data_IF_975168015593
#
_entry.id   IF_975168015593
#
_cell.length_a   1.000
_cell.length_b   1.000
_cell.length_c   1.000
_cell.angle_alpha   90.00
_cell.angle_beta   90.00
_cell.angle_gamma   90.00
#
_symmetry.space_group_name_H-M   'P 1'
#
loop_
_entity.id
_entity.type
_entity.pdbx_description
1 polymer ?
#
# COMPACT_ATOMS: atom_id res chain seq x y z
N UNK A 1 10.79 -32.40 25.65
CA UNK A 1 10.46 -31.45 24.31
C UNK A 1 9.16 -30.44 24.55
N UNK A 2 9.58 -28.70 24.72
CA UNK A 2 8.56 -27.93 24.53
C UNK A 2 9.33 -26.55 25.04
N UNK A 3 10.06 -25.92 23.99
CA UNK A 3 10.48 -24.44 24.29
C UNK A 3 9.01 -23.33 24.00
N UNK A 4 8.17 -22.86 24.87
CA UNK A 4 7.45 -22.11 25.07
C UNK A 4 7.79 -20.55 24.49
N UNK A 5 7.15 -20.14 23.36
CA UNK A 5 7.53 -18.18 22.97
C UNK A 5 6.54 -17.75 23.77
N UNK A 6 7.15 -17.13 24.74
CA UNK A 6 6.69 -15.72 25.34
C UNK A 6 7.62 -14.21 25.38
N UNK A 7 8.53 -14.32 24.23
CA UNK A 7 9.25 -13.88 24.23
C UNK A 7 9.57 -12.41 23.57
N UNK A 8 8.36 -11.92 22.51
CA UNK A 8 8.92 -11.50 21.62
C UNK A 8 7.91 -9.54 21.67
N UNK A 9 7.26 -9.67 22.87
CA UNK A 9 6.19 -8.65 23.03
C UNK A 9 7.21 -7.64 24.04
N UNK A 10 8.08 -8.06 24.66
CA UNK A 10 9.27 -6.98 25.88
C UNK A 10 9.59 -6.16 25.05
N UNK A 11 11.01 -6.89 24.07
CA UNK A 11 11.65 -5.80 23.62
C UNK A 11 11.64 -4.90 22.84
N UNK A 12 10.71 -4.49 22.26
CA UNK A 12 10.37 -3.07 21.88
C UNK A 12 10.06 -1.64 22.52
N UNK A 13 9.86 -1.84 23.86
CA UNK A 13 9.42 -0.77 24.59
C UNK A 13 10.50 -0.53 25.70
N UNK A 14 11.51 -1.44 25.49
CA UNK A 14 12.96 -0.74 26.67
C UNK A 14 13.78 0.24 25.89
N UNK A 15 13.52 0.41 24.67
CA UNK A 15 14.96 0.96 24.39
C UNK A 15 14.34 2.65 24.06
N UNK A 16 13.39 3.35 24.78
CA UNK A 16 13.23 4.41 24.56
C UNK A 16 13.56 5.09 25.98
N UNK A 17 14.31 6.61 25.91
CA UNK A 17 14.39 7.03 27.98
C UNK A 17 13.48 7.67 27.88
N UNK A 18 12.30 7.40 27.51
CA UNK A 18 11.20 7.97 28.44
C UNK A 18 10.63 7.09 29.47
N UNK A 19 11.13 6.27 29.49
CA UNK A 19 10.83 5.14 30.59
C UNK A 19 11.66 5.16 31.49
N UNK A 20 12.23 6.19 32.24
CA UNK A 20 12.65 5.72 33.87
C UNK A 20 12.30 7.01 34.91
N UNK A 21 10.96 6.63 35.19
CA UNK A 21 10.32 7.70 36.50
C UNK A 21 9.57 6.61 37.19
N UNK A 22 9.57 6.04 38.41
CA UNK A 22 8.77 5.79 39.06
C UNK A 22 7.20 5.85 39.06
N UNK A 23 6.79 5.39 38.61
CA UNK A 23 4.88 5.68 37.95
C UNK A 23 4.30 6.33 39.18
N UNK A 24 4.13 6.98 39.99
CA UNK A 24 2.76 7.52 40.91
C UNK A 24 1.55 6.88 40.19
N UNK A 25 0.52 5.82 41.06
CA UNK A 25 -0.68 5.28 40.10
C UNK A 25 -1.83 6.20 40.16
N UNK A 26 -1.48 7.29 40.11
CA UNK A 26 -2.62 8.84 39.64
C UNK A 26 -1.84 9.15 38.01
N UNK A 27 -0.88 9.15 38.00
CA UNK A 27 -0.41 9.18 35.98
C UNK A 27 -0.70 8.50 35.36
N UNK A 28 -0.60 6.94 35.42
CA UNK A 28 -0.90 6.31 34.44
C UNK A 28 -2.33 6.50 33.83
N UNK A 29 -3.18 7.09 34.82
CA UNK A 29 -4.41 6.65 34.24
C UNK A 29 -4.68 8.03 33.39
N UNK A 30 -4.07 9.04 33.44
CA UNK A 30 -4.37 10.60 33.01
C UNK A 30 -3.53 10.59 31.58
N UNK A 31 -2.26 9.30 31.08
CA UNK A 31 -1.26 8.87 30.18
C UNK A 31 -2.29 7.63 29.23
N UNK A 32 -2.74 6.75 30.02
CA UNK A 32 -3.35 6.06 29.32
C UNK A 32 -5.01 6.29 28.72
N UNK A 33 -5.69 7.38 29.19
CA UNK A 33 -6.98 8.42 28.83
C UNK A 33 -6.24 9.17 27.83
N UNK A 34 -5.54 9.79 27.38
CA UNK A 34 -4.66 10.47 26.80
C UNK A 34 -3.63 9.68 25.78
N UNK A 35 -3.56 8.57 25.62
CA UNK A 35 -3.36 7.70 24.45
C UNK A 35 -4.51 7.37 23.68
N UNK A 36 -5.70 6.95 24.85
CA UNK A 36 -7.02 6.58 24.45
C UNK A 36 -7.26 7.98 23.25
N UNK A 37 -7.80 9.27 23.84
CA UNK A 37 -7.99 10.03 23.70
C UNK A 37 -7.05 10.99 21.88
N UNK A 38 -6.05 10.80 21.57
CA UNK A 38 -5.40 10.94 20.53
C UNK A 38 -5.69 9.60 19.54
N UNK A 39 -5.77 8.63 19.71
CA UNK A 39 -6.34 7.27 18.55
C UNK A 39 -8.06 7.27 18.57
N UNK A 40 -8.64 7.71 19.38
CA UNK A 40 -10.26 7.72 19.14
C UNK A 40 -10.67 8.70 18.38
N UNK A 41 -10.69 9.79 17.65
CA UNK A 41 -11.41 10.64 16.76
C UNK A 41 -10.94 11.09 15.40
N UNK A 42 -9.78 10.69 14.81
CA UNK A 42 -9.52 10.99 13.34
C UNK A 42 -10.51 9.70 13.02
N UNK A 43 -10.73 8.38 13.63
CA UNK A 43 -11.91 7.11 13.31
C UNK A 43 -12.97 8.01 13.54
N UNK A 44 -13.75 9.07 13.81
CA UNK A 44 -14.94 8.92 13.87
C UNK A 44 -15.31 10.36 12.68
N UNK A 45 -14.08 11.11 11.90
CA UNK A 45 -14.98 12.11 11.34
C UNK A 45 -14.36 12.25 9.93
N UNK A 46 -14.93 11.43 8.76
CA UNK A 46 -14.53 11.45 7.32
C UNK A 46 -13.66 11.66 6.77
N UNK A 47 -13.05 11.19 6.59
CA UNK A 47 -12.29 10.79 5.08
C UNK A 47 -12.61 9.59 4.60
N UNK A 48 -13.24 10.02 3.14
CA UNK A 48 -13.24 8.47 2.65
C UNK A 48 -11.92 8.68 1.77
N UNK A 49 -10.60 9.08 2.19
CA UNK A 49 -9.28 8.68 1.60
C UNK A 49 -8.18 8.34 2.42
N UNK A 50 -8.74 7.69 3.68
CA UNK A 50 -7.64 6.72 4.40
C UNK A 50 -7.82 5.62 3.07
N UNK A 51 -6.61 5.37 2.92
CA UNK A 51 -6.01 4.32 1.65
C UNK A 51 -6.35 2.85 2.55
N UNK A 52 -6.47 1.99 1.64
CA UNK A 52 -6.31 0.50 1.85
C UNK A 52 -5.22 -0.15 1.78
N UNK A 53 -3.86 0.45 2.07
CA UNK A 53 -2.85 0.38 2.01
C UNK A 53 -2.16 -1.02 2.73
N UNK A 54 -2.94 -1.32 3.77
CA UNK A 54 -2.57 -2.64 4.64
C UNK A 54 -3.07 -3.84 4.03
N UNK A 55 -4.48 -3.54 3.44
CA UNK A 55 -4.64 -4.77 2.75
C UNK A 55 -4.43 -4.90 1.10
N UNK A 56 -3.91 -4.11 0.68
CA UNK A 56 -3.36 -4.13 -1.09
C UNK A 56 -1.55 -4.67 -0.64
N UNK A 57 -0.96 -3.81 0.63
CA UNK A 57 0.20 -4.67 0.72
C UNK A 57 0.43 -6.11 1.16
N UNK A 58 -0.51 -6.44 1.70
CA UNK A 58 -0.62 -7.98 2.25
C UNK A 58 -1.19 -8.52 0.77
N UNK A 59 -2.27 -8.09 0.15
CA UNK A 59 -2.10 -8.84 -1.03
C UNK A 59 -1.42 -8.95 -2.27
N UNK A 60 -0.76 -7.60 -1.95
CA UNK A 60 0.43 -7.35 -3.36
C UNK A 60 1.64 -8.47 -3.00
N UNK A 61 2.45 -8.70 -1.70
CA UNK A 61 3.23 -9.55 -1.19
C UNK A 61 2.61 -11.36 -1.43
N UNK A 62 1.70 -11.48 -1.21
CA UNK A 62 1.02 -12.80 -1.75
C UNK A 62 0.48 -13.07 -2.98
N UNK A 63 0.59 -11.89 -3.84
CA UNK A 63 0.44 -12.61 -6.11
C UNK A 63 1.61 -12.44 -6.06
N UNK A 64 2.63 -11.40 -5.90
CA UNK A 64 4.33 -11.36 -6.77
C UNK A 64 4.92 -11.10 -5.43
N UNK A 65 5.51 -11.78 -4.86
CA UNK A 65 6.87 -11.42 -3.87
C UNK A 65 7.75 -10.52 -3.95
N UNK A 66 7.94 -9.37 -5.15
CA UNK A 66 8.70 -8.64 -5.40
C UNK A 66 8.63 -7.33 -4.36
N UNK A 67 9.88 -6.84 -4.21
CA UNK A 67 9.46 -5.61 -3.03
C UNK A 67 9.37 -4.25 -4.00
N UNK A 68 9.31 -4.31 -5.28
CA UNK A 68 9.19 -3.30 -6.02
C UNK A 68 7.84 -3.30 -6.39
N UNK A 69 7.40 -4.52 -7.00
CA UNK A 69 5.71 -4.70 -6.85
C UNK A 69 5.05 -4.24 -5.55
N UNK A 70 5.60 -4.42 -4.43
CA UNK A 70 4.63 -3.99 -3.00
C UNK A 70 4.91 -2.82 -3.11
N UNK A 71 5.95 -2.09 -3.68
CA UNK A 71 6.42 -0.53 -3.54
C UNK A 71 4.97 0.23 -4.24
N UNK A 72 5.00 -0.85 -5.86
CA UNK A 72 3.64 0.07 -6.45
C UNK A 72 2.95 0.03 -5.64
N UNK A 73 2.01 -1.30 -5.15
CA UNK A 73 1.16 -1.21 -5.09
C UNK A 73 0.61 -0.28 -3.57
N UNK A 74 1.85 -0.18 -2.79
CA UNK A 74 1.73 1.25 -1.43
C UNK A 74 1.87 2.24 -2.05
N UNK A 75 2.59 2.84 -3.38
CA UNK A 75 2.82 4.32 -3.68
C UNK A 75 1.40 4.65 -4.42
N UNK A 76 0.50 3.96 -4.69
CA UNK A 76 -0.34 4.39 -5.50
C UNK A 76 -1.29 5.60 -5.37
N UNK A 77 -1.48 5.89 -3.97
CA UNK A 77 -1.98 6.85 -3.26
C UNK A 77 -1.41 7.74 -2.76
N UNK A 78 -0.18 8.06 -3.39
CA UNK A 78 1.05 8.89 -2.89
C UNK A 78 0.19 10.36 -2.80
N UNK A 79 -0.41 10.68 -4.70
CA UNK A 79 -0.99 12.22 -4.30
C UNK A 79 -1.98 12.41 -2.65
N UNK A 80 -2.44 11.91 -2.13
CA UNK A 80 -2.90 11.94 -1.17
C UNK A 80 -1.99 13.41 -0.24
N UNK A 81 -0.58 13.12 -0.50
CA UNK A 81 0.64 13.71 0.49
C UNK A 81 0.95 14.63 -0.64
N UNK A 82 0.81 14.88 -1.61
CA UNK A 82 1.36 15.65 -2.61
C UNK A 82 0.38 17.10 -2.86
N UNK A 83 1.34 18.17 -3.43
CA UNK A 83 0.66 19.43 -3.59
C UNK A 83 -0.68 19.36 -4.44
N UNK A 84 -2.02 20.36 -4.52
CA UNK A 84 -2.91 19.40 -4.98
C UNK A 84 -2.85 19.94 -6.41
N UNK A 85 -1.97 20.73 -6.52
CA UNK A 85 -1.72 20.99 -8.36
C UNK A 85 -0.99 19.91 -9.07
N UNK A 86 -0.77 18.86 -8.54
CA UNK A 86 -0.53 17.31 -9.15
C UNK A 86 -0.85 16.65 -9.53
N UNK A 87 -0.99 15.67 -10.76
CA UNK A 87 -1.86 14.52 -11.32
C UNK A 87 -1.82 14.03 -10.42
N UNK A 88 -3.03 13.13 -10.10
CA UNK A 88 -3.59 11.63 -9.17
C UNK A 88 -2.70 10.70 -9.90
N UNK A 89 -2.75 10.39 -8.73
CA UNK A 89 -1.55 8.89 -9.02
C UNK A 89 -2.06 7.74 -8.92
N UNK A 90 -3.31 7.54 -8.82
CA UNK A 90 -3.79 6.31 -8.53
C UNK A 90 -4.74 5.82 -9.51
N UNK A 91 -4.32 6.15 -10.88
CA UNK A 91 -4.42 6.28 -12.29
C UNK A 91 -3.86 5.56 -13.20
N UNK A 92 -4.72 4.50 -14.25
CA UNK A 92 -4.11 3.86 -15.11
C UNK A 92 -3.25 4.85 -16.03
N UNK A 93 -2.97 5.71 -16.36
CA UNK A 93 -2.05 6.63 -16.92
C UNK A 93 -0.85 7.11 -15.93
N UNK A 94 -0.96 7.38 -14.73
CA UNK A 94 0.16 7.20 -14.15
C UNK A 94 1.00 6.06 -13.85
N UNK A 95 0.37 5.37 -14.06
CA UNK A 95 1.23 3.80 -13.85
C UNK A 95 1.77 3.43 -15.14
N UNK A 96 0.97 3.24 -16.25
CA UNK A 96 1.67 3.13 -18.12
C UNK A 96 2.84 4.04 -17.56
N UNK A 97 2.68 5.76 -17.58
CA UNK A 97 4.15 6.39 -17.71
C UNK A 97 4.83 6.20 -16.97
N UNK A 98 5.11 5.45 -15.85
CA UNK A 98 6.17 4.56 -14.79
C UNK A 98 7.01 3.99 -15.59
N UNK A 99 6.70 3.14 -16.70
CA UNK A 99 7.48 2.65 -17.46
C UNK A 99 7.95 3.51 -18.56
N UNK A 100 7.49 4.41 -19.13
CA UNK A 100 7.77 4.94 -19.53
C UNK A 100 8.98 6.01 -19.66
N UNK A 101 8.79 6.33 -18.22
CA UNK A 101 9.68 7.51 -17.76
C UNK A 101 11.02 6.89 -17.06
N UNK A 102 10.89 5.23 -17.31
CA UNK A 102 11.91 4.65 -16.41
C UNK A 102 13.13 4.76 -17.44
N UNK A 103 14.44 4.80 -16.84
CA UNK A 103 15.73 5.40 -17.81
C UNK A 103 15.88 3.88 -18.39
N UNK A 104 16.54 4.26 -19.07
CA UNK A 104 16.93 2.91 -19.95
C UNK A 104 18.10 2.10 -19.03
N UNK A 105 17.26 1.02 -19.25
CA UNK A 105 18.56 -0.12 -17.66
C UNK A 105 17.87 0.13 -16.49
N UNK A 106 16.60 0.54 -16.10
CA UNK A 106 15.55 0.33 -14.93
C UNK A 106 16.03 -0.86 -14.82
N UNK A 107 15.80 -1.67 -13.66
CA UNK A 107 15.38 -2.80 -13.47
C UNK A 107 14.33 -3.21 -12.83
N UNK A 108 13.32 -1.83 -12.43
CA UNK A 108 12.70 -2.03 -10.76
C UNK A 108 11.35 -1.28 -11.49
N UNK A 109 11.35 -0.71 -12.27
CA UNK A 109 9.89 0.19 -13.10
C UNK A 109 9.29 -0.79 -13.21
N UNK A 110 9.54 -1.60 -14.22
CA UNK A 110 8.65 -3.03 -14.58
C UNK A 110 8.11 -3.40 -13.47
N UNK A 111 8.53 -3.80 -12.30
CA UNK A 111 7.52 -4.15 -11.30
C UNK A 111 6.66 -3.16 -10.33
N UNK A 112 7.08 -2.01 -10.40
CA UNK A 112 6.60 -0.72 -9.56
C UNK A 112 5.43 -0.41 -10.42
N UNK A 113 5.59 -0.36 -11.76
CA UNK A 113 3.90 -0.21 -12.64
C UNK A 113 3.15 -1.26 -12.52
N UNK A 114 4.13 -2.82 -12.23
CA UNK A 114 2.52 -3.80 -11.99
C UNK A 114 1.78 -3.96 -10.69
N UNK A 115 2.58 -3.16 -9.75
CA UNK A 115 2.04 -2.85 -8.25
C UNK A 115 1.62 -2.28 -8.38
N UNK A 116 1.27 -1.14 -9.13
CA UNK A 116 0.87 0.02 -8.94
C UNK A 116 -0.46 0.00 -9.87
N UNK A 117 -0.79 -1.10 -10.84
CA UNK A 117 -2.03 -1.44 -11.48
C UNK A 117 -2.66 -2.18 -10.53
N UNK A 118 -2.17 -2.95 -9.45
CA UNK A 118 -2.57 -3.85 -9.36
C UNK A 118 -3.53 -3.69 -7.74
N UNK A 119 -3.05 -2.25 -7.20
CA UNK A 119 -3.68 -1.36 -6.25
C UNK A 119 -5.22 -0.55 -7.02
N UNK A 120 -5.06 -0.38 -8.13
CA UNK A 120 -6.12 0.39 -8.40
C UNK A 120 -7.45 -0.18 -8.84
N UNK A 121 -6.64 -2.21 -9.22
CA UNK A 121 -7.85 -2.96 -9.84
C UNK A 121 -8.47 -3.37 -8.25
N UNK A 122 -7.52 -3.42 -7.33
CA UNK A 122 -8.35 -3.85 -6.01
C UNK A 122 -8.91 -2.84 -5.39
N UNK A 123 -8.67 -1.77 -5.24
CA UNK A 123 -9.82 -0.23 -4.91
C UNK A 123 -11.40 -0.87 -5.77
N UNK A 124 -11.15 -0.77 -6.73
CA UNK A 124 -13.00 -1.13 -7.16
C UNK A 124 -13.03 -2.26 -6.56
N UNK A 125 -12.84 -3.62 -6.39
CA UNK A 125 -13.00 -4.42 -5.61
C UNK A 125 -13.45 -4.05 -4.13
N UNK A 126 -12.69 -3.20 -3.54
CA UNK A 126 -13.26 -3.31 -2.19
C UNK A 126 -13.92 -2.35 -2.40
N UNK A 127 -14.41 -1.37 -2.98
CA UNK A 127 -15.36 -0.78 -3.26
C UNK A 127 -16.73 -1.29 -2.57
N UNK A 128 -16.41 -2.63 -3.86
CA UNK A 128 -17.67 -3.59 -4.22
C UNK A 128 -18.05 -4.38 -2.26
N UNK A 129 -17.04 -4.43 -2.43
CA UNK A 129 -16.86 -5.58 -1.11
C UNK A 129 -17.51 -4.16 0.36
N UNK A 130 -17.25 -3.22 0.31
CA UNK A 130 -18.09 -2.16 0.90
C UNK A 130 -19.11 -2.07 0.66
N UNK A 131 -20.20 -2.49 -0.68
CA UNK A 131 -20.93 -2.08 -0.86
C UNK A 131 -21.77 -2.81 -0.24
N UNK A 132 -21.45 -4.29 -0.74
CA UNK A 132 -22.06 -5.89 -0.16
C UNK A 132 -22.27 -5.61 1.87
N UNK A 133 -21.11 -5.82 2.20
CA UNK A 133 -21.08 -5.30 3.70
C UNK A 133 -22.50 -4.35 4.05
N UNK A 134 -22.02 -3.07 3.97
CA UNK A 134 -23.34 -1.85 4.04
C UNK A 134 -24.29 -2.86 3.97
N UNK A 135 -25.27 -3.45 2.70
CA UNK A 135 -26.25 -3.88 2.66
C UNK A 135 -26.71 -4.83 3.59
N UNK A 136 -25.38 -5.33 3.94
CA UNK A 136 -25.72 -6.68 4.98
C UNK A 136 -26.25 -5.67 6.82
N UNK A 137 -25.59 -4.44 7.16
CA UNK A 137 -24.94 -4.15 7.88
C UNK A 137 -25.37 -2.41 7.68
N UNK A 138 -26.40 -1.81 7.59
CA UNK A 138 -26.46 -0.59 7.39
C UNK A 138 -25.68 0.12 7.93
N UNK A 139 -25.43 0.06 9.49
CA UNK A 139 -24.94 0.90 10.39
C UNK A 139 -23.40 1.18 10.69
N UNK A 140 -22.81 0.00 9.98
CA UNK A 140 -21.22 0.49 9.19
C UNK A 140 -20.98 1.15 8.02
N UNK A 141 -19.60 2.09 8.41
CA UNK A 141 -19.25 2.98 7.91
C UNK A 141 -18.28 2.53 6.59
N UNK A 142 -17.69 2.91 5.95
CA UNK A 142 -16.90 2.77 4.73
C UNK A 142 -15.50 2.74 5.67
N UNK A 143 -15.11 3.23 6.92
CA UNK A 143 -14.04 3.22 7.93
C UNK A 143 -14.18 2.15 8.76
N UNK A 144 -15.17 1.46 9.21
CA UNK A 144 -15.37 0.07 9.63
C UNK A 144 -14.99 -1.11 9.44
N UNK A 145 -15.42 -1.01 7.58
CA UNK A 145 -14.72 -2.16 6.79
C UNK A 145 -13.55 -1.99 6.91
N UNK A 146 -12.93 -0.61 6.35
CA UNK A 146 -11.73 -0.55 6.20
C UNK A 146 -10.32 -1.16 7.62
N UNK A 147 -11.16 -0.59 8.68
CA UNK A 147 -10.48 -0.65 9.60
C UNK A 147 -10.38 -2.77 9.57
N UNK A 148 -11.51 -3.39 9.51
CA UNK A 148 -11.46 -4.84 10.07
C UNK A 148 -10.79 -5.62 8.52
N UNK A 149 -10.80 -5.09 7.18
CA UNK A 149 -9.65 -5.23 5.96
C UNK A 149 -8.40 -5.26 6.53
N UNK A 150 -7.92 -4.26 7.23
CA UNK A 150 -6.39 -3.82 7.63
C UNK A 150 -6.11 -5.02 8.42
N UNK A 151 -7.14 -4.88 9.86
CA UNK A 151 -6.92 -5.86 10.88
C UNK A 151 -7.06 -7.40 10.36
N UNK A 152 -7.74 -7.97 9.39
CA UNK A 152 -7.42 -9.49 8.51
C UNK A 152 -6.54 -9.74 7.78
N UNK A 153 -6.32 -8.97 6.96
CA UNK A 153 -4.73 -8.86 5.98
C UNK A 153 -3.44 -9.02 7.43
N UNK A 154 -3.51 -8.10 7.91
CA UNK A 154 -2.54 -8.34 9.17
C UNK A 154 -2.51 -9.83 10.17
N UNK A 155 -3.75 -10.21 10.09
CA UNK A 155 -3.67 -11.69 10.63
C UNK A 155 -3.81 -12.41 9.94
N UNK A 156 -4.39 -12.89 8.42
CA UNK A 156 -4.34 -13.75 7.59
C UNK A 156 -3.34 -13.66 6.42
N UNK A 157 -2.87 -12.68 6.31
CA UNK A 157 -1.80 -12.14 5.46
C UNK A 157 -0.90 -11.07 5.60
N UNK A 158 -0.27 -11.36 6.70
CA UNK A 158 1.16 -10.52 7.23
C UNK A 158 2.15 -10.22 6.42
N UNK A 159 2.38 -8.97 5.91
CA UNK A 159 3.16 -8.22 5.34
C UNK A 159 4.79 -7.76 5.83
N UNK A 160 5.51 -7.71 5.34
CA UNK A 160 6.64 -6.86 5.75
C UNK A 160 6.19 -5.37 5.72
N UNK A 161 6.56 -4.67 6.49
CA UNK A 161 6.28 -3.24 6.81
C UNK A 161 7.78 -2.38 6.68
N UNK A 162 8.84 -3.28 6.27
CA UNK A 162 10.10 -2.72 6.32
C UNK A 162 10.12 -1.91 5.25
N UNK A 163 9.51 -0.71 4.24
CA UNK A 163 9.42 0.00 3.30
C UNK A 163 10.13 1.37 3.29
N UNK A 164 11.16 0.99 4.32
CA UNK A 164 12.48 1.96 4.54
C UNK A 164 12.87 2.37 3.51
N UNK A 165 13.18 1.04 3.13
CA UNK A 165 14.43 1.30 1.79
C UNK A 165 13.58 2.14 0.65
N UNK A 166 12.16 2.36 0.22
CA UNK A 166 11.60 3.49 -0.52
C UNK A 166 12.03 4.72 -0.26
N UNK A 167 12.14 5.26 1.04
CA UNK A 167 12.90 6.55 1.06
C UNK A 167 14.65 6.33 1.01
N UNK A 168 15.43 5.00 0.58
CA UNK A 168 16.68 5.30 0.11
C UNK A 168 16.94 5.14 -1.34
N UNK A 169 15.62 4.84 -1.63
CA UNK A 169 15.90 4.21 -2.91
C UNK A 169 15.46 5.01 -4.10
N UNK A 170 16.43 5.75 -4.97
CA UNK A 170 16.51 7.22 -5.56
C UNK A 170 15.85 7.11 -7.04
N UNK A 171 16.00 5.93 -7.27
CA UNK A 171 15.22 5.54 -8.64
C UNK A 171 13.37 5.43 -8.85
N UNK A 172 12.91 5.17 -7.73
CA UNK A 172 11.40 5.34 -7.46
C UNK A 172 11.31 6.64 -6.83
N UNK A 173 12.36 7.30 -6.46
CA UNK A 173 11.74 8.85 -6.10
C UNK A 173 11.82 9.42 -7.71
N UNK A 174 12.80 9.23 -8.27
CA UNK A 174 13.27 9.81 -9.78
C UNK A 174 11.82 9.37 -10.85
N UNK A 175 11.67 8.13 -10.57
CA UNK A 175 10.42 7.73 -11.50
C UNK A 175 9.42 8.30 -11.69
N UNK A 176 8.75 8.64 -10.01
CA UNK A 176 7.68 8.66 -9.58
C UNK A 176 7.98 10.47 -10.10
N UNK A 177 8.44 11.83 -9.60
CA UNK A 177 8.86 12.76 -9.87
C UNK A 177 8.81 13.33 -11.53
N UNK A 178 9.57 11.98 -12.05
CA UNK A 178 9.27 12.45 -13.81
C UNK A 178 7.52 12.89 -13.99
N UNK A 179 6.76 12.08 -13.34
CA UNK A 179 5.61 12.18 -13.41
C UNK A 179 4.52 13.25 -13.19
N UNK A 180 5.36 13.97 -12.47
CA UNK A 180 5.22 15.16 -11.18
C UNK A 180 5.30 16.23 -12.15
N UNK A 181 4.26 17.39 -12.00
CA UNK A 181 4.38 18.54 -12.22
C UNK A 181 5.24 19.81 -11.56
N UNK A 182 5.26 19.84 -11.00
CA UNK A 182 6.10 20.86 -9.87
C UNK A 182 6.57 20.00 -8.35
N UNK A 183 6.54 18.69 -8.48
CA UNK A 183 7.44 18.35 -7.19
C UNK A 183 8.56 17.26 -7.74
N UNK A 184 9.63 17.36 -7.13
CA UNK A 184 11.21 16.85 -7.23
C UNK A 184 10.97 15.82 -6.42
N UNK A 185 12.31 15.07 -6.80
CA UNK A 185 12.72 13.56 -6.07
C UNK A 185 12.69 13.74 -4.41
N UNK A 186 12.99 15.17 -4.21
CA UNK A 186 12.94 15.38 -3.06
C UNK A 186 11.69 15.79 -2.35
N UNK A 187 11.07 16.45 -2.51
CA UNK A 187 9.05 16.20 -2.43
C UNK A 187 8.70 15.03 -2.61
N UNK A 188 8.74 14.24 -3.69
CA UNK A 188 8.45 12.92 -3.69
C UNK A 188 8.63 11.92 -2.62
N UNK A 189 10.27 12.10 -1.76
CA UNK A 189 10.60 11.24 -1.09
C UNK A 189 9.49 11.85 0.33
N UNK A 190 9.61 13.12 0.57
CA UNK A 190 8.64 13.66 2.07
C UNK A 190 7.53 13.46 1.80
N UNK A 191 6.74 13.11 0.51
CA UNK A 191 5.48 12.66 0.74
C UNK A 191 5.63 10.77 0.69
N UNK A 192 6.61 10.48 0.50
CA UNK A 192 6.63 9.14 0.83
C UNK A 192 6.61 8.91 2.34
N UNK A 193 7.37 9.65 2.83
CA UNK A 193 8.23 9.76 4.50
C UNK A 193 6.59 9.97 4.95
N UNK A 194 5.19 10.80 4.67
CA UNK A 194 3.96 11.16 5.36
C UNK A 194 3.48 10.26 5.20
N UNK A 195 3.03 9.48 3.87
CA UNK A 195 2.27 8.36 3.88
C UNK A 195 2.65 7.20 4.74
N UNK A 196 4.23 6.70 4.96
CA UNK A 196 4.39 5.75 5.76
C UNK A 196 3.93 6.53 7.17
N UNK A 197 4.08 7.66 7.51
CA UNK A 197 4.77 8.05 9.06
C UNK A 197 3.59 9.59 9.51
N UNK A 198 2.83 9.73 8.59
CA UNK A 198 1.89 10.90 8.57
C UNK A 198 0.92 11.02 10.33
N UNK A 199 1.45 11.97 10.97
CA UNK A 199 0.44 11.99 12.52
C UNK A 199 -0.69 12.91 12.25
N UNK A 200 -0.96 13.35 10.90
CA UNK A 200 -2.21 13.72 10.55
C UNK A 200 -3.29 13.34 10.64
N UNK A 201 -4.55 13.62 11.45
CA UNK A 201 -5.61 12.84 11.67
C UNK A 201 -6.52 12.91 10.28
N UNK A 202 -6.02 13.70 9.38
CA UNK A 202 -7.31 13.50 8.36
C UNK A 202 -6.70 12.62 7.64
N UNK A 203 -5.35 12.50 7.72
CA UNK A 203 -4.18 11.56 6.55
C UNK A 203 -3.41 10.82 7.06
N UNK A 204 -3.95 9.76 8.25
CA UNK A 204 -3.10 9.24 8.95
C UNK A 204 -1.53 8.16 8.26
N UNK A 205 -0.71 8.58 8.08
CA UNK A 205 0.51 7.03 7.86
C UNK A 205 0.20 5.90 8.05
N UNK A 206 0.37 4.78 7.33
CA UNK A 206 0.65 3.56 7.30
C UNK A 206 0.68 3.12 8.80
N UNK A 207 1.70 3.27 9.45
CA UNK A 207 1.90 3.49 10.89
C UNK A 207 0.89 3.34 11.85
N UNK A 208 0.14 4.32 11.85
CA UNK A 208 -1.27 4.79 12.77
C UNK A 208 -1.73 3.78 12.40
N UNK A 209 -2.48 3.35 10.98
CA UNK A 209 -3.49 3.02 10.17
C UNK A 209 -3.43 1.58 10.96
N UNK A 210 -2.27 0.73 10.58
CA UNK A 210 -2.00 -0.99 11.27
C UNK A 210 -1.72 -0.94 12.67
N UNK A 211 -1.92 0.46 13.69
CA UNK A 211 -2.13 -0.28 14.69
C UNK A 211 -3.29 0.55 15.28
N UNK A 212 -3.81 1.35 14.67
CA UNK A 212 -5.70 1.36 14.80
C UNK A 212 -6.64 0.51 14.40
N UNK A 213 -6.43 0.05 13.31
CA UNK A 213 -6.86 -1.60 13.17
C UNK A 213 -7.06 -2.79 13.68
N UNK A 214 -5.70 -2.96 14.32
CA UNK A 214 -5.58 -3.59 15.80
C UNK A 214 -6.22 -3.48 17.24
N UNK A 215 -6.25 -2.17 17.28
CA UNK A 215 -6.99 -1.31 18.39
C UNK A 215 -8.58 -1.91 17.99
N UNK A 216 -9.02 -1.67 16.78
CA UNK A 216 -10.34 -1.58 16.61
C UNK A 216 -10.97 -2.64 16.78
N UNK A 217 -10.18 -4.04 16.11
CA UNK A 217 -10.44 -5.26 16.46
C UNK A 217 -10.61 -5.35 17.77
N UNK A 218 -10.14 -4.96 19.09
CA UNK A 218 -10.27 -5.33 20.42
C UNK A 218 -11.59 -4.68 20.56
N UNK A 219 -11.81 -3.01 20.25
CA UNK A 219 -12.78 -2.41 20.40
C UNK A 219 -14.06 -2.90 19.92
N UNK A 220 -14.14 -3.48 18.56
CA UNK A 220 -15.51 -3.54 18.38
C UNK A 220 -15.50 -5.05 17.72
N UNK A 221 -14.89 -6.12 18.49
CA UNK A 221 -14.93 -7.51 17.67
C UNK A 221 -16.06 -8.48 17.20
N UNK A 222 -17.16 -7.68 16.97
CA UNK A 222 -18.55 -7.67 16.51
C UNK A 222 -18.38 -7.53 15.00
N UNK A 223 -17.94 -6.60 15.24
CA UNK A 223 -17.77 -5.66 13.52
C UNK A 223 -16.81 -6.33 12.75
N UNK A 224 -15.65 -6.47 13.35
CA UNK A 224 -14.07 -7.30 13.00
C UNK A 224 -14.77 -9.09 12.36
N UNK A 225 -15.70 -9.69 12.79
CA UNK A 225 -16.12 -11.32 12.73
C UNK A 225 -17.05 -11.12 11.87
N UNK A 226 -17.92 -10.03 11.89
CA UNK A 226 -18.76 -9.68 11.01
C UNK A 226 -18.62 -9.59 9.54
N UNK A 227 -17.13 -8.83 9.37
CA UNK A 227 -16.61 -8.07 8.01
C UNK A 227 -15.73 -9.85 7.61
N UNK A 228 -15.29 -10.36 8.18
CA UNK A 228 -14.64 -11.53 7.76
C UNK A 228 -14.91 -12.16 6.55
N UNK A 229 -16.22 -12.84 6.32
CA UNK A 229 -16.22 -13.58 5.14
C UNK A 229 -16.35 -13.04 3.95
N UNK A 230 -16.77 -11.50 4.03
CA UNK A 230 -17.01 -10.53 2.97
C UNK A 230 -14.85 -10.31 2.55
N UNK A 231 -14.45 -10.20 3.36
CA UNK A 231 -12.73 -10.52 3.42
C UNK A 231 -12.46 -11.58 2.47
N UNK A 232 -12.19 -12.62 3.20
CA UNK A 232 -11.94 -13.99 2.28
C UNK A 232 -12.50 -14.03 0.90
N UNK A 233 -14.17 -13.66 0.72
CA UNK A 233 -14.30 -13.59 -0.50
C UNK A 233 -13.34 -12.48 -1.44
N UNK A 234 -13.14 -11.48 -1.09
CA UNK A 234 -12.37 -9.85 -1.52
C UNK A 234 -11.47 -11.17 -1.83
N UNK A 235 -10.18 -11.27 -1.37
CA UNK A 235 -9.03 -11.64 -1.15
C UNK A 235 -9.02 -12.87 -1.63
N UNK A 236 -10.17 -13.84 -2.06
CA UNK A 236 -10.07 -15.18 -3.09
C UNK A 236 -10.54 -14.75 -4.56
N UNK A 237 -11.30 -13.72 -4.60
CA UNK A 237 -11.03 -12.83 -5.83
C UNK A 237 -10.16 -12.08 -6.36
N UNK A 238 -9.56 -11.49 -5.35
CA UNK A 238 -8.11 -10.80 -5.88
C UNK A 238 -7.00 -11.90 -6.67
N UNK A 239 -6.83 -12.74 -5.73
CA UNK A 239 -5.71 -13.72 -5.90
C UNK A 239 -6.08 -14.45 -7.31
N UNK A 240 -7.39 -14.97 -7.22
CA UNK A 240 -8.14 -16.24 -8.30
C UNK A 240 -7.96 -15.22 -9.60
N UNK A 241 -8.61 -14.07 -9.68
CA UNK A 241 -8.45 -12.86 -10.63
C UNK A 241 -6.99 -12.28 -11.10
N UNK A 242 -6.31 -12.50 -10.22
CA UNK A 242 -5.09 -11.65 -10.17
C UNK A 242 -4.33 -12.59 -12.26
N UNK A 243 -4.15 -11.40 -13.05
CA UNK A 243 -3.47 -11.33 -14.28
C UNK A 243 -2.11 -10.45 -14.65
N UNK A 244 -1.18 -10.65 -14.56
CA UNK A 244 -0.13 -9.71 -14.82
C UNK A 244 -0.79 -8.93 -16.03
N UNK A 245 -1.28 -7.52 -15.68
CA UNK A 245 -1.17 -6.74 -16.55
C UNK A 245 0.08 -6.46 -18.19
N UNK A 246 0.55 -6.82 -17.57
CA UNK A 246 1.79 -6.43 -18.55
C UNK A 246 2.20 -8.12 -18.91
N UNK A 247 2.59 -8.27 -20.18
CA UNK A 247 2.84 -9.80 -20.65
C UNK A 247 4.35 -9.82 -20.13
N UNK A 248 4.85 -11.27 -20.04
CA UNK A 248 6.20 -11.75 -19.78
C UNK A 248 7.03 -10.74 -21.02
N UNK A 249 8.08 -10.26 -20.02
CA UNK A 249 9.02 -9.22 -21.26
C UNK A 249 9.58 -10.15 -22.02
N UNK A 250 9.81 -11.66 -21.97
CA UNK A 250 10.19 -12.32 -22.70
C UNK A 250 9.32 -12.91 -23.99
N UNK A 251 7.71 -12.65 -23.66
CA UNK A 251 7.12 -13.05 -24.47
C UNK A 251 6.99 -11.76 -25.41
N UNK A 252 7.17 -10.23 -24.91
CA UNK A 252 7.14 -9.31 -25.82
C UNK A 252 8.62 -9.36 -26.54
N UNK A 253 9.53 -9.52 -26.05
CA UNK A 253 10.88 -9.53 -26.77
C UNK A 253 11.21 -10.40 -27.57
N UNK A 254 10.10 -11.56 -27.41
CA UNK A 254 9.92 -12.74 -28.65
C UNK A 254 8.97 -12.51 -29.24
N UNK A 255 8.18 -11.65 -29.51
CA UNK A 255 7.11 -11.17 -30.61
C UNK A 255 8.22 -10.19 -31.10
N UNK A 256 8.59 -9.10 -30.40
CA UNK A 256 9.35 -8.24 -31.00
C UNK A 256 10.25 -8.86 -31.85
N UNK A 257 11.51 -9.43 -31.60
CA UNK A 257 12.21 -10.34 -32.30
C UNK A 257 11.06 -11.02 -33.27
N UNK A 258 10.08 -11.90 -33.72
CA UNK A 258 9.60 -12.19 -34.05
C UNK A 258 8.89 -11.48 -34.99
N UNK A 259 8.60 -10.28 -34.66
CA UNK A 259 8.60 -8.86 -35.65
C UNK A 259 9.20 -8.65 -36.82
N UNK A 260 10.61 -8.18 -35.95
CA UNK A 260 11.68 -8.16 -36.60
C UNK A 260 11.89 -9.09 -37.92
N UNK A 261 11.75 -10.21 -37.09
CA UNK A 261 12.47 -10.98 -38.24
C UNK A 261 11.43 -11.46 -39.12
N UNK A 262 10.11 -10.96 -39.18
CA UNK A 262 9.40 -11.19 -40.39
C UNK A 262 8.97 -9.46 -40.63
N UNK A 263 9.86 -8.53 -40.75
CA UNK A 263 9.88 -7.80 -41.39
C UNK A 263 10.44 -8.17 -42.55
N UNK A 264 9.65 -7.36 -43.81
CA UNK A 264 10.02 -7.29 -45.48
C UNK A 264 10.87 -6.96 -45.74
N UNK A 265 12.04 -8.04 -46.57
CA UNK A 265 13.32 -7.73 -46.72
C UNK A 265 13.33 -6.40 -46.94
N UNK A 266 12.62 -5.64 -47.68
CA UNK A 266 12.60 -4.08 -47.89
C UNK A 266 12.72 -3.24 -46.43
N UNK A 267 12.60 -3.30 -45.71
CA UNK A 267 12.71 -2.93 -44.64
C UNK A 267 13.97 -2.71 -44.01
N UNK A 268 14.63 -4.04 -43.98
CA UNK A 268 15.50 -4.15 -43.09
C UNK A 268 16.74 -3.76 -44.43
N UNK A 269 16.68 -4.05 -45.36
CA UNK A 269 18.28 -2.71 -46.58
C UNK A 269 17.44 -1.15 -46.37
N UNK A 270 16.36 -0.91 -46.17
CA UNK A 270 16.32 0.62 -45.44
C UNK A 270 16.75 1.24 -44.44
N UNK A 271 17.58 0.08 -43.23
CA UNK A 271 17.75 0.45 -41.90
C UNK A 271 19.36 -0.32 -41.91
N UNK A 272 19.19 -0.71 -43.00
CA UNK A 272 21.44 -1.19 -42.85
C UNK A 272 22.33 0.27 -43.09
N UNK A 273 22.72 0.45 -42.35
CA UNK A 273 23.78 1.60 -42.03
C UNK A 273 24.51 1.85 -43.71
N UNK A 274 24.51 2.86 -44.39
CA UNK A 274 25.08 3.04 -45.75
C UNK A 274 26.48 3.42 -45.28
#
# INVERSE_FOLDING_TARGET
MSVGRRGWLYGFFEQSPLVRQPARRGWTRAISVAALAILIFPALAGSSSGANFGSHAGLAEDTVPDRYFVAGALLADLDHFLPPTEPQTDSEAFASGIVERAWEGSHHAWSLARGWLEHIDQDTRFAAAVAAIQASYPSYTATDVRLAFDYWTLTKHPFSTAFDFLLADAEVQGIVAGGLVATDSAGVRDAIYNLLYSADQNAPGLFLQLNASRLYAILYPQVVRNVEPYYDAFYAGAVAGHRDPFPPVDRMLSRLHRMIRNLVPQVLDALAPR
#
